data_IF_573855649131
#
_entry.id   IF_573855649131
#
_cell.length_a   1.000
_cell.length_b   1.000
_cell.length_c   1.000
_cell.angle_alpha   90.00
_cell.angle_beta   90.00
_cell.angle_gamma   90.00
#
_symmetry.space_group_name_H-M   'P 1'
#
loop_
_entity.id
_entity.type
_entity.pdbx_description
1 polymer ?
#
# COMPACT_ATOMS: atom_id res chain seq x y z
N UNK A 1 -13.00 -2.17 -2.94
CA UNK A 1 -12.15 -2.58 -4.20
C UNK A 1 -12.58 -3.16 -5.02
N UNK A 2 -13.32 -4.28 -5.24
CA UNK A 2 -13.47 -5.36 -6.67
C UNK A 2 -13.96 -5.07 -7.55
N UNK A 3 -15.76 -3.93 -7.13
CA UNK A 3 -16.53 -2.49 -7.98
C UNK A 3 -15.05 -1.88 -9.09
N UNK A 4 -14.51 -1.03 -8.44
CA UNK A 4 -13.76 0.02 -8.87
C UNK A 4 -12.61 -0.71 -10.13
N UNK A 5 -12.02 -1.74 -9.83
CA UNK A 5 -11.38 -2.93 -10.43
C UNK A 5 -12.16 -3.66 -11.68
N UNK A 6 -13.21 -3.86 -11.73
CA UNK A 6 -14.22 -4.54 -12.21
C UNK A 6 -14.40 -3.24 -13.60
N UNK A 7 -14.68 -2.08 -12.85
CA UNK A 7 -15.21 -0.85 -14.16
C UNK A 7 -13.64 -0.71 -14.44
N UNK A 8 -12.54 -0.29 -13.82
CA UNK A 8 -11.43 0.05 -14.73
C UNK A 8 -11.45 -1.30 -15.84
N UNK A 9 -11.08 -3.00 -15.60
CA UNK A 9 -11.41 -3.56 -16.45
C UNK A 9 -11.95 -3.54 -17.87
N UNK A 10 -13.30 -3.00 -17.75
CA UNK A 10 -14.42 -2.79 -18.58
C UNK A 10 -13.88 -1.30 -19.56
N UNK A 11 -13.08 -0.35 -19.43
CA UNK A 11 -12.56 0.37 -19.69
C UNK A 11 -11.48 0.05 -20.85
N UNK A 12 -10.61 -0.84 -20.42
CA UNK A 12 -9.50 -1.08 -21.04
C UNK A 12 -9.74 -1.70 -22.58
N UNK A 13 -9.34 -0.99 -23.45
CA UNK A 13 -8.98 -1.14 -24.77
C UNK A 13 -8.43 -2.65 -25.33
N UNK A 14 -7.39 -3.11 -24.08
CA UNK A 14 -6.57 -4.21 -24.96
C UNK A 14 -5.80 -4.98 -23.86
N UNK A 15 -5.47 -6.11 -24.05
CA UNK A 15 -4.89 -7.15 -22.95
C UNK A 15 -4.09 -6.60 -22.36
N UNK A 16 -4.50 -5.65 -20.61
CA UNK A 16 -3.29 -4.73 -19.98
C UNK A 16 -3.40 -5.50 -18.99
N UNK A 17 -2.20 -5.92 -18.06
CA UNK A 17 -2.38 -6.74 -16.93
C UNK A 17 -2.18 -5.40 -16.05
N UNK A 18 -2.42 -5.27 -14.99
CA UNK A 18 -2.49 -4.32 -14.07
C UNK A 18 -2.51 -4.66 -12.52
N UNK A 19 -2.07 -3.67 -12.06
CA UNK A 19 -1.56 -3.71 -10.49
C UNK A 19 -1.95 -1.67 -10.00
N UNK A 20 -2.50 -1.97 -8.48
CA UNK A 20 -2.51 -0.96 -8.02
C UNK A 20 -1.83 -0.92 -6.56
N UNK A 21 -0.94 -0.13 -6.43
CA UNK A 21 -0.06 -0.32 -5.50
C UNK A 21 0.22 1.10 -4.54
N UNK A 22 -0.15 0.97 -3.35
CA UNK A 22 0.53 2.02 -2.66
C UNK A 22 1.79 2.86 -2.14
N UNK A 23 1.76 3.73 -2.15
CA UNK A 23 3.14 4.60 -2.03
C UNK A 23 3.75 3.97 -0.80
N UNK A 24 3.49 2.86 0.16
CA UNK A 24 4.03 2.24 1.02
C UNK A 24 4.65 0.70 0.76
N UNK A 25 4.11 0.72 -0.74
CA UNK A 25 4.68 -0.48 -1.55
C UNK A 25 3.59 -1.75 -1.20
N UNK A 26 2.58 -1.61 -0.52
CA UNK A 26 0.94 -2.20 -0.50
C UNK A 26 0.27 -2.60 -2.20
N UNK A 27 0.63 -3.81 -1.81
CA UNK A 27 -0.10 -4.60 -3.06
C UNK A 27 -1.75 -4.28 -3.17
N UNK A 28 -3.00 -3.61 -3.47
CA UNK A 28 -4.43 -3.74 -3.36
C UNK A 28 -4.83 -4.74 -4.71
N UNK A 29 -4.18 -4.98 -5.44
CA UNK A 29 -4.72 -5.68 -6.38
C UNK A 29 -3.42 -6.10 -7.74
N UNK A 30 -3.44 -7.28 -7.94
CA UNK A 30 -2.64 -7.33 -9.11
C UNK A 30 -2.95 -8.54 -9.99
N UNK A 31 -2.70 -8.62 -10.89
CA UNK A 31 -2.39 -9.34 -12.58
C UNK A 31 -1.38 -9.17 -13.23
N UNK A 32 -0.20 -8.46 -12.64
CA UNK A 32 1.08 -8.28 -13.33
C UNK A 32 1.39 -9.56 -12.68
N UNK A 33 2.63 -10.04 -13.98
CA UNK A 33 3.36 -11.27 -13.66
C UNK A 33 4.32 -11.01 -12.11
N UNK A 34 4.95 -11.74 -11.70
CA UNK A 34 5.84 -11.80 -10.73
C UNK A 34 7.00 -11.02 -10.51
N UNK A 35 7.62 -11.12 -12.26
CA UNK A 35 8.62 -10.20 -12.56
C UNK A 35 8.21 -8.65 -12.88
N UNK A 36 6.69 -8.06 -13.47
CA UNK A 36 6.43 -7.45 -13.89
C UNK A 36 5.90 -6.42 -12.03
N UNK A 37 5.56 -7.33 -11.16
CA UNK A 37 5.04 -6.70 -10.22
C UNK A 37 6.19 -6.40 -9.24
N UNK A 38 7.59 -7.17 -9.60
CA UNK A 38 8.64 -6.63 -8.41
C UNK A 38 9.75 -5.48 -8.68
N UNK A 39 9.21 -5.55 -10.63
CA UNK A 39 9.81 -4.25 -10.90
C UNK A 39 9.09 -2.60 -10.44
N UNK A 40 7.61 -2.97 -10.74
CA UNK A 40 7.01 -2.20 -10.60
C UNK A 40 7.11 -1.47 -9.42
N UNK A 41 7.29 -2.89 -7.78
CA UNK A 41 6.99 -2.00 -6.25
C UNK A 41 8.80 -1.22 -6.45
N UNK A 42 9.96 -1.73 -7.28
CA UNK A 42 11.21 -1.09 -6.69
C UNK A 42 11.10 0.73 -7.38
N UNK A 43 10.20 0.78 -8.76
CA UNK A 43 9.86 2.07 -9.59
C UNK A 43 9.00 2.39 -8.39
N UNK A 44 8.45 2.45 -7.50
CA UNK A 44 7.04 2.62 -6.91
C UNK A 44 7.61 3.45 -5.23
N UNK A 45 8.78 2.69 -5.07
CA UNK A 45 10.10 2.85 -3.89
C UNK A 45 10.15 4.13 -4.20
N UNK A 46 11.34 4.27 -5.04
CA UNK A 46 11.84 5.72 -5.91
C UNK A 46 10.66 6.69 -6.20
N UNK A 47 9.71 6.49 -6.75
CA UNK A 47 8.76 7.06 -7.24
C UNK A 47 7.85 7.98 -6.14
N UNK A 48 7.86 7.06 -4.93
CA UNK A 48 6.80 7.73 -3.87
C UNK A 48 7.09 9.14 -3.54
N UNK A 49 8.37 9.70 -3.37
CA UNK A 49 9.22 10.78 -2.79
C UNK A 49 8.91 11.84 -3.73
N UNK A 50 9.23 11.48 -4.87
CA UNK A 50 9.99 12.13 -5.78
C UNK A 50 9.13 12.64 -6.95
N UNK A 51 8.22 11.85 -7.46
CA UNK A 51 6.93 11.84 -8.35
C UNK A 51 6.09 13.02 -8.13
N UNK A 52 5.41 14.17 -9.31
CA UNK A 52 4.05 14.73 -8.99
C UNK A 52 3.02 13.87 -9.39
N UNK A 53 1.65 14.20 -8.84
CA UNK A 53 0.46 13.43 -10.06
C UNK A 53 0.86 13.46 -11.03
N UNK A 54 0.19 12.37 -11.39
CA UNK A 54 0.34 12.18 -13.20
C UNK A 54 1.87 11.77 -14.03
N UNK A 55 2.98 11.83 -13.05
CA UNK A 55 4.44 11.21 -13.56
C UNK A 55 4.55 9.79 -13.67
N UNK A 56 4.95 9.50 -14.36
CA UNK A 56 5.45 8.13 -15.09
C UNK A 56 6.57 7.51 -15.30
N UNK A 57 6.92 5.97 -15.12
CA UNK A 57 8.11 6.01 -15.59
C UNK A 57 7.76 4.46 -16.35
N UNK A 58 8.63 4.46 -17.49
CA UNK A 58 8.55 3.22 -18.34
C UNK A 58 9.81 2.16 -18.32
N UNK A 59 9.40 0.82 -18.26
CA UNK A 59 10.67 -0.19 -18.32
C UNK A 59 10.27 -1.33 -19.52
N UNK A 60 11.01 -1.24 -20.22
CA UNK A 60 10.97 -2.36 -20.95
C UNK A 60 11.34 -3.57 -20.25
N UNK A 61 10.67 -4.78 -20.31
CA UNK A 61 10.76 -5.95 -19.67
C UNK A 61 11.01 -6.83 -21.20
N UNK A 62 11.08 -7.88 -20.71
CA UNK A 62 11.60 -9.05 -21.96
C UNK A 62 10.80 -8.67 -23.47
N UNK A 63 9.13 -9.42 -23.11
CA UNK A 63 8.51 -9.24 -24.31
C UNK A 63 7.14 -7.86 -23.58
N UNK A 64 7.37 -6.76 -22.99
CA UNK A 64 6.48 -6.49 -22.97
C UNK A 64 6.72 -4.39 -22.16
N UNK A 65 6.42 -3.72 -22.54
CA UNK A 65 6.45 -2.58 -21.42
C UNK A 65 5.56 -2.71 -20.41
N UNK A 66 6.29 -2.09 -19.57
CA UNK A 66 6.09 -1.93 -17.88
C UNK A 66 5.61 -0.72 -17.52
N UNK A 67 4.27 0.28 -17.72
CA UNK A 67 4.63 1.30 -17.07
C UNK A 67 3.78 1.70 -15.38
N UNK A 68 4.58 2.67 -14.81
CA UNK A 68 4.22 3.10 -13.50
C UNK A 68 3.66 4.46 -13.44
N UNK A 69 2.79 4.69 -12.98
CA UNK A 69 2.12 5.67 -12.88
C UNK A 69 1.64 6.29 -11.85
N UNK A 70 1.69 7.53 -10.86
CA UNK A 70 1.01 7.68 -9.56
C UNK A 70 0.01 8.74 -10.32
N UNK A 71 -0.72 7.95 -9.86
CA UNK A 71 -2.66 8.77 -9.92
C UNK A 71 -3.05 9.55 -8.86
N UNK A 72 -2.61 9.04 -7.49
CA UNK A 72 -2.48 10.09 -6.73
C UNK A 72 -1.50 10.27 -5.20
N UNK A 73 -1.57 11.12 -4.23
CA UNK A 73 -0.64 10.59 -3.50
C UNK A 73 0.19 9.45 -2.71
N UNK A 74 -1.13 8.43 -2.68
CA UNK A 74 -0.97 7.17 -1.96
C UNK A 74 -1.23 6.22 -3.11
N UNK A 75 -1.36 6.28 -4.14
CA UNK A 75 -1.85 5.34 -4.99
C UNK A 75 -1.02 5.55 -6.51
N UNK A 76 -0.23 4.80 -7.14
CA UNK A 76 0.12 4.12 -8.41
C UNK A 76 -0.61 2.94 -9.12
N UNK A 77 -0.61 3.19 -9.98
CA UNK A 77 -0.97 2.31 -11.32
C UNK A 77 0.18 1.61 -12.36
N UNK A 78 -0.02 0.64 -11.88
CA UNK A 78 1.21 0.08 -12.95
C UNK A 78 0.89 -1.38 -13.88
N UNK A 79 0.95 -1.13 -15.03
CA UNK A 79 0.12 -1.42 -16.17
C UNK A 79 1.10 -2.28 -16.80
N UNK A 80 0.67 -3.20 -17.38
CA UNK A 80 2.11 -4.39 -18.36
C UNK A 80 1.54 -5.05 -19.52
N UNK A 81 1.61 -4.67 -20.59
CA UNK A 81 1.33 -5.09 -21.65
C UNK A 81 2.31 -4.76 -23.18
N UNK A 82 2.15 -5.83 -24.29
CA UNK A 82 2.64 -6.10 -25.30
C UNK A 82 2.34 -4.60 -26.20
N UNK A 83 1.48 -4.05 -25.95
CA UNK A 83 1.06 -2.29 -26.38
C UNK A 83 2.20 -1.39 -26.83
N UNK A 84 2.16 -0.74 -27.53
CA UNK A 84 2.64 0.76 -27.69
C UNK A 84 3.13 1.88 -26.47
N UNK A 85 4.03 2.04 -26.06
CA UNK A 85 4.29 3.22 -24.93
C UNK A 85 3.04 3.68 -25.14
N UNK A 86 2.69 4.51 -26.53
CA UNK A 86 1.77 5.64 -26.00
C UNK A 86 0.45 5.30 -26.14
N UNK A 87 -0.22 3.81 -26.25
CA UNK A 87 -1.22 3.56 -25.59
C UNK A 87 -1.89 3.00 -24.38
N UNK A 88 -0.65 2.87 -23.68
CA UNK A 88 -0.16 2.55 -22.07
C UNK A 88 -0.39 4.21 -21.43
N UNK A 89 0.57 4.87 -21.71
CA UNK A 89 0.58 6.38 -21.24
C UNK A 89 -1.62 6.62 -21.21
N UNK A 90 -2.04 6.38 -22.61
CA UNK A 90 -3.51 7.04 -22.83
C UNK A 90 -4.13 5.87 -21.91
N UNK A 91 -3.96 4.72 -21.75
CA UNK A 91 -5.10 3.50 -20.64
C UNK A 91 -4.44 4.41 -19.31
N UNK A 92 -3.47 4.27 -18.47
CA UNK A 92 -3.32 5.26 -17.75
C UNK A 92 -3.74 6.41 -17.44
N UNK A 93 -3.72 7.16 -17.90
CA UNK A 93 -4.24 8.80 -18.13
C UNK A 93 -5.90 8.88 -18.19
N UNK A 94 -6.41 8.12 -18.80
CA UNK A 94 -8.05 7.56 -18.53
C UNK A 94 -8.44 7.29 -17.88
N UNK A 95 -7.86 5.98 -17.02
CA UNK A 95 -8.26 5.59 -16.14
C UNK A 95 -8.34 6.29 -14.69
N UNK A 96 -7.27 7.49 -14.66
CA UNK A 96 -6.54 8.36 -13.73
C UNK A 96 -7.99 9.81 -13.47
N UNK A 97 -8.17 9.78 -14.73
CA UNK A 97 -9.23 11.23 -14.76
C UNK A 97 -10.34 10.22 -14.92
N UNK A 98 -10.92 9.09 -15.84
CA UNK A 98 -12.34 9.09 -14.93
C UNK A 98 -12.50 8.43 -13.93
N UNK A 99 -11.68 7.76 -13.20
CA UNK A 99 -11.47 7.35 -11.75
C UNK A 99 -11.23 8.28 -10.80
N UNK A 100 -11.15 9.51 -10.74
CA UNK A 100 -10.63 10.16 -10.41
C UNK A 100 -10.57 10.66 -8.49
N UNK A 101 -11.99 10.62 -9.01
CA UNK A 101 -13.42 10.75 -7.48
C UNK A 101 -13.07 9.51 -6.79
N UNK A 102 -12.87 8.28 -7.30
CA UNK A 102 -13.18 6.85 -6.68
C UNK A 102 -11.80 6.76 -5.81
N UNK A 103 -10.39 6.85 -6.59
CA UNK A 103 -9.04 6.97 -6.07
C UNK A 103 -9.01 8.07 -4.52
N UNK A 104 -9.58 9.43 -4.93
CA UNK A 104 -9.60 10.29 -3.79
C UNK A 104 -10.40 9.83 -2.51
N UNK A 105 -11.72 8.94 -3.09
CA UNK A 105 -12.44 8.70 -1.92
C UNK A 105 -11.61 7.38 -0.85
N UNK A 106 -11.10 6.74 -1.63
CA UNK A 106 -10.08 5.38 -1.10
C UNK A 106 -8.97 5.87 -0.54
N UNK A 107 -8.41 6.83 -0.56
CA UNK A 107 -7.28 7.94 0.12
C UNK A 107 -7.81 8.68 1.38
N UNK A 108 -8.95 8.91 1.25
CA UNK A 108 -9.78 9.25 2.73
C UNK A 108 -10.27 8.58 3.49
N UNK A 109 -10.20 7.23 3.06
CA UNK A 109 -11.01 6.34 3.81
C UNK A 109 -9.56 5.32 4.87
N UNK A 110 -8.28 5.22 3.26
CA UNK A 110 -7.33 4.89 3.95
C UNK A 110 -6.59 5.56 5.42
N UNK A 111 -6.50 7.08 5.24
CA UNK A 111 -6.02 8.14 5.81
C UNK A 111 -6.95 8.04 7.48
N UNK A 112 -8.31 7.78 7.28
CA UNK A 112 -9.08 7.43 8.44
C UNK A 112 -9.01 6.26 8.71
N UNK A 113 -8.77 5.23 8.34
CA UNK A 113 -8.12 4.35 8.60
C UNK A 113 -6.96 4.01 9.86
N UNK A 114 -6.19 5.15 9.42
CA UNK A 114 -4.59 4.71 9.57
C UNK A 114 -4.66 6.08 11.12
N UNK A 115 -5.90 7.12 10.82
CA UNK A 115 -6.12 7.51 12.04
C UNK A 115 -6.65 6.88 13.37
N UNK A 116 -7.17 5.95 13.21
CA UNK A 116 -8.23 5.19 14.12
C UNK A 116 -7.38 4.23 15.16
N UNK A 117 -6.44 3.71 14.38
CA UNK A 117 -5.13 2.74 14.59
C UNK A 117 -4.86 3.22 15.01
N UNK A 118 -3.93 4.57 15.03
CA UNK A 118 -2.86 5.66 16.30
C UNK A 118 -3.68 5.96 17.50
N UNK A 119 -4.98 6.09 17.43
CA UNK A 119 -5.71 6.31 18.53
C UNK A 119 -6.02 5.46 19.08
N UNK A 120 -6.07 4.39 19.27
CA UNK A 120 -6.39 2.93 19.93
C UNK A 120 -4.81 2.65 20.66
N UNK A 121 -4.16 2.96 20.38
CA UNK A 121 -2.52 3.13 21.03
C UNK A 121 -2.11 4.08 22.06
N UNK A 122 -2.59 5.19 22.00
CA UNK A 122 -2.19 6.11 22.87
C UNK A 122 -3.62 6.44 24.16
N UNK A 123 -4.54 5.48 23.78
CA UNK A 123 -6.30 5.61 24.77
C UNK A 123 -5.84 4.59 25.62
N UNK A 124 -4.59 3.44 25.61
CA UNK A 124 -4.01 2.56 26.63
C UNK A 124 -3.12 2.91 27.31
N UNK A 125 -2.75 3.92 27.32
CA UNK A 125 -1.63 4.05 28.37
C UNK A 125 -1.66 5.67 29.39
N UNK A 126 -2.95 5.44 29.86
CA UNK A 126 -2.92 6.94 30.89
C UNK A 126 -3.96 6.50 32.25
N UNK A 127 -3.35 5.78 32.96
CA UNK A 127 -3.45 6.23 34.40
C UNK A 127 -2.53 5.43 34.97
N UNK A 128 -1.26 6.41 35.95
CA UNK A 128 -1.28 7.01 37.02
C UNK A 128 -0.34 5.68 37.68
N UNK A 129 1.04 5.96 37.99
CA UNK A 129 1.86 5.20 38.93
C UNK A 129 1.70 6.41 39.87
N UNK A 130 2.15 6.18 41.22
CA UNK A 130 3.11 5.30 42.18
C UNK A 130 2.69 5.38 43.41
N UNK A 131 3.77 3.87 44.26
CA UNK A 131 3.54 4.53 45.98
C UNK A 131 4.38 3.37 46.40
N UNK A 132 5.56 3.52 47.47
CA UNK A 132 6.95 2.71 47.50
C UNK A 132 7.02 2.36 48.81
N UNK A 133 8.23 1.50 49.27
CA UNK A 133 8.39 1.11 50.52
C UNK A 133 7.73 -0.40 51.57
N UNK A 134 8.39 -0.81 51.82
CA UNK A 134 9.27 -1.34 52.73
C UNK A 134 8.08 -2.35 53.53
N UNK A 135 8.48 -3.78 53.61
CA UNK A 135 8.72 -4.75 54.55
C UNK A 135 9.27 -5.84 54.85
N UNK A 136 9.90 -5.82 55.65
CA UNK A 136 11.03 -6.95 56.26
C UNK A 136 10.40 -8.33 56.67
N UNK A 137 11.20 -9.50 56.16
CA UNK A 137 11.45 -10.42 57.14
C UNK A 137 10.46 -11.42 57.68
N UNK A 138 10.89 -12.67 57.68
CA UNK A 138 10.08 -13.86 58.07
C UNK A 138 9.04 -14.92 57.80
N UNK A 139 9.36 -15.77 56.87
CA UNK A 139 9.28 -16.94 56.85
C UNK A 139 10.70 -17.76 56.37
N UNK A 140 11.51 -18.13 56.97
CA UNK A 140 12.27 -19.29 56.87
C UNK A 140 11.83 -20.41 57.61
N UNK A 141 12.08 -21.76 56.29
CA UNK A 141 11.95 -23.24 57.14
C UNK A 141 10.68 -23.74 56.87
N UNK A 142 11.18 -25.49 56.42
CA UNK A 142 10.11 -26.03 55.63
C UNK A 142 9.99 -25.81 54.05
N UNK A 143 10.43 -26.20 52.94
CA UNK A 143 11.30 -27.75 52.83
C UNK A 143 12.20 -28.01 52.28
N UNK A 144 13.47 -28.54 52.96
CA UNK A 144 14.44 -29.56 52.17
C UNK A 144 14.03 -30.29 53.37
N UNK A 145 13.37 -31.74 52.99
CA UNK A 145 13.36 -32.74 53.01
C UNK A 145 12.89 -34.06 52.15
N UNK A 146 13.53 -34.74 51.63
CA UNK A 146 13.50 -35.92 50.59
C UNK A 146 13.33 -35.49 49.65
N UNK A 147 14.07 -35.21 48.22
CA UNK A 147 14.37 -35.92 47.07
C UNK A 147 15.17 -34.88 46.40
#
# INVERSE_FOLDING_TARGET
MQKLLTEISNTLTTKIELAIITNTKQVLHSSLSPNALDVALKIVEVGSSLWDIGDYQMKKLEDSLLLVYKITNHFFLALNSVAKEGLLILEAKKIASTFESKFRELEKELSRASKLEKVKVTSSQENEQPTTEKGKEEKIQRILDVF
#
